data_IF_017839157253
#
_entry.id   IF_017839157253
#
_cell.length_a   1.000
_cell.length_b   1.000
_cell.length_c   1.000
_cell.angle_alpha   90.00
_cell.angle_beta   90.00
_cell.angle_gamma   90.00
#
_symmetry.space_group_name_H-M   'P 1'
#
loop_
_entity.id
_entity.type
_entity.pdbx_description
1 polymer ?
#
# COMPACT_ATOMS: atom_id res chain seq x y z
N UNK A 1 -19.10 -9.56 2.02
CA UNK A 1 -19.84 -8.49 1.24
C UNK A 1 -19.21 -7.15 1.58
N UNK A 2 -18.47 -6.86 3.02
CA UNK A 2 -18.18 -5.04 3.55
C UNK A 2 -17.25 -4.71 2.58
N UNK A 3 -16.42 -5.60 2.01
CA UNK A 3 -15.13 -4.73 1.60
C UNK A 3 -15.81 -4.29 0.11
N UNK A 4 -16.70 -4.79 -0.61
CA UNK A 4 -17.12 -4.76 -2.08
C UNK A 4 -17.82 -3.01 -1.87
N UNK A 5 -18.25 -2.99 -0.87
CA UNK A 5 -19.34 -1.86 -0.61
C UNK A 5 -17.82 -0.27 -0.22
N UNK A 6 -17.12 -0.27 0.61
CA UNK A 6 -16.44 0.24 0.75
C UNK A 6 -15.01 0.87 -0.30
N UNK A 7 -15.38 -0.17 -1.39
CA UNK A 7 -14.48 0.52 -2.22
C UNK A 7 -15.45 1.33 -3.64
N UNK A 8 -16.45 0.75 -3.04
CA UNK A 8 -17.71 2.05 -4.49
C UNK A 8 -18.01 3.32 -3.62
N UNK A 9 -18.02 3.35 -2.57
CA UNK A 9 -17.97 4.99 -1.54
C UNK A 9 -16.75 5.67 -2.22
N UNK A 10 -17.67 6.87 -3.06
CA UNK A 10 -16.36 8.07 -2.94
C UNK A 10 -15.83 8.77 -1.91
N UNK A 11 -15.69 8.06 -0.63
CA UNK A 11 -14.86 8.45 0.47
C UNK A 11 -13.33 9.09 0.11
N UNK A 12 -13.06 9.50 0.24
CA UNK A 12 -11.40 10.70 -0.44
C UNK A 12 -10.86 10.14 0.60
N UNK A 13 -9.41 9.28 -0.18
CA UNK A 13 -8.20 9.02 1.12
C UNK A 13 -8.02 10.61 1.06
N UNK A 14 -7.64 10.17 2.74
CA UNK A 14 -6.79 11.12 3.28
C UNK A 14 -5.96 10.32 4.02
N UNK A 15 -5.32 11.28 4.95
CA UNK A 15 -3.83 10.90 5.18
C UNK A 15 -3.67 9.91 6.15
N UNK A 16 -5.14 9.81 7.08
CA UNK A 16 -5.20 8.33 8.14
C UNK A 16 -5.41 7.10 7.41
N UNK A 17 -5.88 7.06 5.89
CA UNK A 17 -5.82 5.83 4.89
C UNK A 17 -4.51 5.18 4.53
N UNK A 18 -3.79 6.94 4.36
CA UNK A 18 -2.62 6.39 3.81
C UNK A 18 -1.68 5.64 5.12
N UNK A 19 -1.49 6.29 6.06
CA UNK A 19 -0.67 6.41 7.05
C UNK A 19 -0.98 4.84 7.70
N UNK A 20 -2.38 4.43 7.62
CA UNK A 20 -2.90 3.00 7.98
C UNK A 20 -1.55 1.81 7.00
N UNK A 21 -1.92 2.50 5.89
CA UNK A 21 -1.30 1.22 4.96
C UNK A 21 0.45 1.41 5.34
N UNK A 22 0.83 2.49 5.51
CA UNK A 22 2.35 2.96 5.67
C UNK A 22 2.62 1.88 6.46
N UNK A 23 1.87 1.93 7.78
CA UNK A 23 2.05 1.17 8.98
C UNK A 23 1.56 -0.11 9.00
N UNK A 24 0.95 -0.55 8.00
CA UNK A 24 1.11 -2.35 7.99
C UNK A 24 2.02 -2.57 7.04
N UNK A 25 2.47 -1.91 6.05
CA UNK A 25 4.06 -2.25 5.46
C UNK A 25 5.59 -2.12 6.69
N UNK A 26 5.41 -1.39 7.46
CA UNK A 26 6.44 -0.91 8.18
C UNK A 26 5.93 -2.11 9.25
N UNK A 27 5.40 -2.43 9.68
CA UNK A 27 5.01 -4.02 10.87
C UNK A 27 5.18 -5.07 10.11
N UNK A 28 5.83 -5.53 8.91
CA UNK A 28 5.69 -6.44 7.78
C UNK A 28 7.69 -6.69 7.91
N UNK A 29 7.69 -5.50 8.20
CA UNK A 29 9.12 -5.38 7.77
C UNK A 29 9.98 -4.19 8.63
N UNK A 30 10.33 -5.04 9.63
CA UNK A 30 10.83 -3.57 10.80
C UNK A 30 12.34 -3.56 10.53
N UNK A 31 13.21 -4.17 9.96
CA UNK A 31 14.44 -4.01 9.96
C UNK A 31 14.66 -4.24 8.59
N UNK A 32 14.07 -4.47 7.46
CA UNK A 32 14.23 -5.14 5.88
C UNK A 32 14.12 -4.19 5.55
N UNK A 33 14.91 -3.91 3.94
CA UNK A 33 14.51 -2.83 3.42
C UNK A 33 13.57 -3.62 2.32
N UNK A 34 12.67 -3.20 1.39
CA UNK A 34 11.35 -2.97 1.06
C UNK A 34 11.49 -2.54 -0.43
N UNK A 35 10.39 -2.74 -1.55
CA UNK A 35 10.16 -1.93 -2.35
C UNK A 35 8.60 -1.38 -2.36
N UNK A 36 7.97 -0.20 -2.62
CA UNK A 36 6.36 0.06 -3.13
C UNK A 36 6.51 0.44 -4.32
N UNK A 37 5.63 -0.69 -5.10
CA UNK A 37 4.88 0.02 -5.81
C UNK A 37 3.82 0.78 -6.16
N UNK A 38 3.21 1.52 -7.30
CA UNK A 38 2.10 2.31 -6.70
C UNK A 38 0.95 1.84 -8.38
N UNK A 39 0.22 1.44 -8.11
CA UNK A 39 -0.81 1.56 -9.27
C UNK A 39 -2.24 2.55 -8.92
N UNK A 40 -1.93 3.45 -9.30
CA UNK A 40 -2.40 4.53 -9.30
C UNK A 40 -2.78 5.62 -9.91
N UNK A 41 -4.26 6.40 -10.19
CA UNK A 41 -3.95 7.46 -10.94
C UNK A 41 -3.67 8.44 -10.21
N UNK A 42 -2.69 9.18 -11.95
CA UNK A 42 -1.88 10.61 -11.54
C UNK A 42 -2.28 11.43 -10.20
N UNK A 43 -1.61 11.86 -9.27
CA UNK A 43 -1.78 12.46 -8.12
C UNK A 43 -2.42 11.89 -6.68
N UNK A 44 -2.13 10.69 -7.10
CA UNK A 44 -2.88 9.74 -5.46
C UNK A 44 -1.37 9.12 -5.11
N UNK A 45 -0.16 9.10 -5.67
CA UNK A 45 0.51 9.34 -4.89
C UNK A 45 1.17 10.29 -3.75
N UNK A 46 0.45 11.08 -3.75
CA UNK A 46 0.71 12.54 -2.85
C UNK A 46 0.68 11.60 -1.21
N UNK A 47 1.17 12.01 -0.49
CA UNK A 47 1.45 11.75 1.06
C UNK A 47 2.42 10.54 1.33
N UNK A 48 2.12 9.40 0.66
CA UNK A 48 3.09 7.54 1.02
C UNK A 48 4.69 8.12 0.95
N UNK A 49 4.93 9.21 -0.35
CA UNK A 49 6.59 9.43 0.45
C UNK A 49 6.97 10.54 1.45
N UNK A 50 5.94 11.13 2.00
CA UNK A 50 5.81 11.97 3.42
C UNK A 50 6.19 11.04 3.92
N UNK A 51 5.07 10.07 4.50
CA UNK A 51 4.40 9.28 5.64
C UNK A 51 5.84 7.95 5.52
N UNK A 52 6.27 7.81 4.24
CA UNK A 52 7.70 6.96 4.60
C UNK A 52 9.13 7.29 5.36
N UNK A 53 9.08 9.06 4.70
CA UNK A 53 9.85 9.75 5.47
C UNK A 53 9.69 10.23 7.03
N UNK A 54 8.79 10.51 7.41
CA UNK A 54 8.29 10.72 8.29
C UNK A 54 8.46 9.71 9.40
N UNK A 55 8.24 7.73 9.37
CA UNK A 55 8.61 6.95 9.84
C UNK A 55 10.02 6.60 9.40
N UNK A 56 10.91 7.44 9.04
CA UNK A 56 12.13 7.57 8.96
C UNK A 56 12.98 5.88 8.28
N UNK A 57 11.43 5.63 7.13
CA UNK A 57 12.02 4.33 6.72
C UNK A 57 11.11 4.01 5.18
N UNK A 58 12.05 4.82 4.05
CA UNK A 58 12.20 4.97 2.88
C UNK A 58 12.52 3.83 1.97
N UNK A 59 11.64 3.52 1.07
CA UNK A 59 11.45 2.51 -0.30
C UNK A 59 12.37 2.62 -0.90
N UNK A 60 13.54 1.43 -1.02
CA UNK A 60 14.34 1.76 -2.61
C UNK A 60 13.82 2.05 -3.56
N UNK A 61 14.51 2.87 -4.56
CA UNK A 61 14.15 3.12 -5.97
C UNK A 61 14.45 1.81 -6.60
N UNK A 62 15.61 1.26 -6.50
CA UNK A 62 15.69 0.04 -8.05
C UNK A 62 15.06 -1.66 -7.48
N UNK A 63 14.35 -1.79 -7.99
CA UNK A 63 14.09 -3.12 -7.93
C UNK A 63 15.04 -4.34 -8.10
N UNK A 64 15.86 -4.69 -7.13
CA UNK A 64 16.68 -6.04 -7.45
C UNK A 64 16.37 -7.04 -6.89
N UNK A 65 15.37 -7.35 -5.98
CA UNK A 65 14.88 -8.35 -5.46
C UNK A 65 14.11 -8.24 -4.65
N UNK A 66 13.31 -9.26 -4.38
CA UNK A 66 11.92 -9.21 -3.10
C UNK A 66 12.26 -8.67 -1.97
N UNK A 67 11.44 -7.81 -0.85
CA UNK A 67 10.03 -8.03 -1.16
C UNK A 67 9.25 -6.50 -1.57
N UNK A 68 8.29 -7.24 -2.83
CA UNK A 68 7.79 -5.44 -3.08
C UNK A 68 6.05 -5.23 -2.87
N UNK A 69 5.97 -4.32 -1.85
CA UNK A 69 4.54 -4.22 -2.08
C UNK A 69 3.77 -3.19 -3.00
N UNK A 70 2.37 -3.50 -3.05
CA UNK A 70 1.83 -2.60 -4.15
C UNK A 70 0.96 -1.88 -3.71
N UNK A 71 0.97 -0.86 -3.31
CA UNK A 71 -0.16 0.20 -3.50
C UNK A 71 -1.08 0.12 -4.20
N UNK A 72 -2.35 0.16 -4.22
CA UNK A 72 -3.75 0.60 -5.02
C UNK A 72 -4.18 1.74 -5.02
N UNK A 73 -4.72 2.66 -5.85
CA UNK A 73 -5.73 3.82 -5.08
C UNK A 73 -6.43 4.48 -6.47
N UNK A 74 -7.65 4.92 -6.51
CA UNK A 74 -8.75 4.20 -6.71
C UNK A 74 -8.74 3.35 -7.88
N UNK A 75 -9.73 2.76 -8.42
CA UNK A 75 -10.72 1.68 -9.70
C UNK A 75 -9.26 1.21 -10.83
N UNK A 76 -8.44 0.96 -10.48
CA UNK A 76 -7.82 -0.32 -11.47
C UNK A 76 -7.99 -1.47 -11.18
N UNK A 77 -8.28 -2.10 -10.02
CA UNK A 77 -7.85 -3.44 -9.84
C UNK A 77 -9.35 -4.23 -9.19
N UNK A 78 -9.62 -5.79 -9.49
CA UNK A 78 -10.25 -6.56 -8.71
C UNK A 78 -10.08 -6.70 -7.25
N UNK A 79 -11.05 -6.62 -6.22
CA UNK A 79 -10.84 -6.61 -4.84
C UNK A 79 -10.31 -7.74 -4.59
N UNK A 80 -10.63 -9.01 -5.16
CA UNK A 80 -9.83 -10.57 -4.96
C UNK A 80 -8.51 -10.12 -4.79
N UNK A 81 -7.84 -9.27 -5.36
CA UNK A 81 -6.41 -9.21 -5.45
C UNK A 81 -5.77 -8.21 -4.38
N UNK A 82 -6.78 -7.85 -3.48
CA UNK A 82 -5.91 -6.75 -2.43
C UNK A 82 -6.35 -7.69 -1.11
N UNK A 83 -4.93 -7.60 -0.26
CA UNK A 83 -4.84 -8.41 0.97
C UNK A 83 -5.28 -7.64 2.11
N UNK A 84 -5.18 -6.39 2.62
CA UNK A 84 -5.19 -5.00 3.55
C UNK A 84 -5.86 -3.83 2.94
N UNK A 85 -6.84 -3.40 2.99
CA UNK A 85 -7.61 -2.08 2.90
C UNK A 85 -8.16 -1.45 4.07
N UNK A 86 -7.53 0.22 3.46
CA UNK A 86 -8.45 1.42 4.44
C UNK A 86 -8.90 2.52 3.73
N UNK A 87 -10.27 2.85 3.57
CA UNK A 87 -10.26 3.70 2.98
C UNK A 87 -10.74 3.32 0.97
N UNK A 88 -10.38 3.85 0.40
CA UNK A 88 -9.90 3.62 -1.45
C UNK A 88 -8.74 3.26 -1.59
N UNK A 89 -8.05 2.74 -0.78
CA UNK A 89 -6.59 2.42 -0.69
C UNK A 89 -6.36 0.86 -0.26
N UNK A 90 -5.55 0.36 -1.30
CA UNK A 90 -5.08 -1.79 -0.90
C UNK A 90 -3.79 -1.20 -1.09
N UNK A 91 -3.53 -2.45 -0.49
CA UNK A 91 -1.85 -2.94 -0.37
C UNK A 91 -2.42 -4.34 -0.66
N UNK A 92 -1.57 -4.79 -1.39
CA UNK A 92 -1.17 -5.94 -2.22
C UNK A 92 0.08 -6.25 -1.60
N UNK A 93 0.08 -7.79 -0.79
CA UNK A 93 1.26 -8.42 -0.19
C UNK A 93 2.29 -8.70 -1.36
N UNK A 94 3.75 -8.94 -0.91
CA UNK A 94 4.34 -9.82 -1.84
C UNK A 94 4.02 -10.97 -1.81
N UNK A 95 3.88 -11.71 -2.84
CA UNK A 95 3.63 -13.19 -3.22
C UNK A 95 4.65 -14.14 -2.23
N UNK A 96 4.44 -14.43 -1.40
CA UNK A 96 5.61 -15.09 0.01
C UNK A 96 6.21 -16.40 -0.86
N UNK A 97 7.80 -16.00 -1.19
CA UNK A 97 8.00 -17.59 -1.01
C UNK A 97 8.74 -17.44 0.95
N UNK A 98 8.15 -17.00 1.23
CA UNK A 98 8.52 -16.76 2.64
C UNK A 98 7.15 -17.78 3.59
N UNK A 99 6.93 -18.89 3.92
CA UNK A 99 6.31 -19.45 4.90
C UNK A 99 6.55 -18.94 6.44
N UNK A 100 5.47 -18.06 6.58
CA UNK A 100 5.74 -18.64 8.12
C UNK A 100 5.00 -18.85 8.38
#
# INVERSE_FOLDING_TARGET
NKLVKRWNYPSHTNLAHEDFIVKAILDRMPNNDFFVSYITLPGWDFGYPYLFKYYNRIPKKDILEYPVFTIVSPLSLSIDSINISSGNVGLILPRNNYNY
#
